data_IF_376427799717
#
_entry.id   IF_376427799717
#
_cell.length_a   1.000
_cell.length_b   1.000
_cell.length_c   1.000
_cell.angle_alpha   90.00
_cell.angle_beta   90.00
_cell.angle_gamma   90.00
#
_symmetry.space_group_name_H-M   'P 1'
#
loop_
_entity.id
_entity.type
_entity.pdbx_description
1 polymer ?
#
# COMPACT_ATOMS: atom_id res chain seq x y z
N UNK A 1 -30.91 -64.77 37.13
CA UNK A 1 -29.79 -63.74 36.44
C UNK A 1 -29.30 -63.47 35.26
N UNK A 2 -30.00 -63.85 34.50
CA UNK A 2 -29.83 -64.66 32.92
C UNK A 2 -30.93 -63.92 31.85
N UNK A 3 -32.12 -63.16 32.56
CA UNK A 3 -33.15 -62.69 31.68
C UNK A 3 -32.69 -60.94 30.95
N UNK A 4 -32.40 -60.44 32.00
CA UNK A 4 -31.86 -59.03 31.67
C UNK A 4 -30.73 -58.30 30.87
N UNK A 5 -29.96 -59.39 30.39
CA UNK A 5 -29.08 -58.91 29.60
C UNK A 5 -29.47 -59.23 27.88
N UNK A 6 -30.22 -59.95 27.46
CA UNK A 6 -31.04 -60.15 26.28
C UNK A 6 -31.59 -59.18 26.03
N UNK A 7 -32.81 -58.73 27.00
CA UNK A 7 -33.51 -57.72 27.19
C UNK A 7 -33.14 -55.98 26.49
N UNK A 8 -31.94 -56.11 27.19
CA UNK A 8 -31.21 -54.76 26.78
C UNK A 8 -30.42 -54.50 25.22
N UNK A 9 -30.26 -55.88 24.63
CA UNK A 9 -29.55 -55.35 23.54
C UNK A 9 -30.21 -55.89 22.23
N UNK A 10 -31.23 -56.13 22.70
CA UNK A 10 -32.51 -55.42 21.67
C UNK A 10 -32.95 -54.59 21.58
N UNK A 11 -32.98 -53.85 22.64
CA UNK A 11 -33.35 -52.15 22.54
C UNK A 11 -32.60 -50.80 22.30
N UNK A 12 -31.36 -51.19 22.07
CA UNK A 12 -30.12 -51.11 21.87
C UNK A 12 -29.95 -50.81 20.07
N UNK A 13 -30.27 -52.02 19.52
CA UNK A 13 -29.91 -52.40 17.91
C UNK A 13 -31.31 -51.81 17.48
N UNK A 14 -32.34 -51.92 17.82
CA UNK A 14 -33.70 -51.12 17.74
C UNK A 14 -33.57 -49.47 17.42
N UNK A 15 -33.17 -48.61 18.56
CA UNK A 15 -32.98 -47.60 18.72
C UNK A 15 -31.79 -46.53 17.45
N UNK A 16 -31.10 -47.44 17.69
CA UNK A 16 -29.58 -47.74 16.69
C UNK A 16 -30.36 -47.19 14.77
N UNK A 17 -31.32 -48.44 15.01
CA UNK A 17 -32.41 -48.59 13.33
C UNK A 17 -33.22 -47.04 12.85
N UNK A 18 -33.49 -46.95 14.27
CA UNK A 18 -34.64 -45.69 14.02
C UNK A 18 -33.99 -45.09 13.60
N UNK A 19 -33.00 -44.47 14.52
CA UNK A 19 -32.07 -43.03 13.97
C UNK A 19 -31.64 -43.25 12.75
N UNK A 20 -31.10 -44.49 12.16
CA UNK A 20 -30.50 -44.97 10.93
C UNK A 20 -31.37 -44.66 9.97
N UNK A 21 -33.15 -44.96 10.60
CA UNK A 21 -34.00 -44.92 9.06
C UNK A 21 -34.28 -43.20 9.36
N UNK A 22 -34.44 -42.60 10.35
CA UNK A 22 -34.50 -41.05 10.82
C UNK A 22 -33.33 -40.24 9.68
N UNK A 23 -32.64 -40.57 9.64
CA UNK A 23 -30.97 -39.83 9.28
C UNK A 23 -31.42 -40.13 7.62
N UNK A 24 -31.68 -41.21 6.96
CA UNK A 24 -32.31 -41.79 5.59
C UNK A 24 -33.81 -40.81 4.81
N UNK A 25 -34.59 -40.49 5.85
CA UNK A 25 -35.68 -39.96 6.17
C UNK A 25 -34.89 -38.33 5.63
N UNK A 26 -34.07 -37.66 6.60
CA UNK A 26 -34.05 -36.77 6.45
C UNK A 26 -33.07 -36.23 5.44
N UNK A 27 -32.55 -37.22 4.50
CA UNK A 27 -31.36 -37.22 3.37
C UNK A 27 -32.12 -37.48 1.82
N UNK A 28 -33.28 -38.00 2.14
CA UNK A 28 -34.45 -38.60 1.01
C UNK A 28 -35.30 -37.76 0.63
N UNK A 29 -35.74 -36.35 1.20
CA UNK A 29 -36.65 -35.38 1.20
C UNK A 29 -36.46 -34.49 1.27
N UNK A 30 -35.24 -33.86 0.29
CA UNK A 30 -35.66 -32.21 0.21
C UNK A 30 -36.41 -32.13 -1.38
N UNK A 31 -37.41 -31.89 -1.47
CA UNK A 31 -38.51 -31.18 -2.43
C UNK A 31 -37.18 -29.91 -3.17
N UNK A 32 -36.38 -29.86 -4.03
CA UNK A 32 -35.34 -29.28 -4.09
C UNK A 32 -36.17 -28.06 -5.51
N UNK A 33 -36.75 -26.68 -5.20
CA UNK A 33 -37.28 -26.06 -6.40
C UNK A 33 -36.58 -25.99 -7.56
N UNK A 34 -36.79 -25.50 -9.13
CA UNK A 34 -36.20 -25.89 -9.63
C UNK A 34 -35.44 -24.85 -10.29
N UNK A 35 -35.30 -23.42 -9.61
CA UNK A 35 -34.56 -22.46 -9.44
C UNK A 35 -33.45 -22.49 -8.63
N UNK A 36 -33.75 -23.30 -7.70
CA UNK A 36 -32.23 -24.02 -6.61
C UNK A 36 -31.48 -25.39 -7.30
N UNK A 37 -32.51 -25.79 -8.25
CA UNK A 37 -31.55 -26.71 -8.81
C UNK A 37 -30.68 -26.00 -10.20
N UNK A 38 -31.26 -25.62 -11.01
CA UNK A 38 -30.45 -24.69 -11.84
C UNK A 38 -29.55 -23.80 -11.06
N UNK A 39 -29.67 -22.94 -10.04
CA UNK A 39 -28.22 -22.27 -9.29
C UNK A 39 -27.25 -23.60 -9.19
N UNK A 40 -27.72 -24.64 -8.50
CA UNK A 40 -27.26 -25.95 -8.14
C UNK A 40 -25.70 -26.46 -9.58
N UNK A 41 -26.93 -26.16 -10.68
CA UNK A 41 -26.13 -27.05 -11.93
C UNK A 41 -25.23 -26.06 -12.78
N UNK A 42 -25.92 -24.38 -12.66
CA UNK A 42 -25.45 -23.32 -13.22
C UNK A 42 -23.97 -22.99 -12.50
N UNK A 43 -23.94 -23.33 -11.14
CA UNK A 43 -22.77 -22.53 -10.06
C UNK A 43 -22.70 -23.88 -9.58
N UNK A 44 -22.05 -24.73 -9.61
CA UNK A 44 -21.55 -26.16 -8.78
C UNK A 44 -21.21 -25.15 -7.87
N UNK A 45 -21.23 -25.39 -6.40
CA UNK A 45 -20.36 -25.03 -5.07
C UNK A 45 -18.76 -25.18 -5.50
N UNK A 46 -17.94 -24.37 -5.77
CA UNK A 46 -16.55 -24.69 -5.50
C UNK A 46 -16.83 -25.49 -3.79
N UNK A 47 -15.86 -26.27 -4.10
CA UNK A 47 -14.97 -27.06 -2.70
C UNK A 47 -14.04 -26.65 -1.94
N UNK A 48 -13.72 -25.30 -2.92
CA UNK A 48 -12.34 -24.68 -2.79
C UNK A 48 -13.05 -24.18 -1.26
N UNK A 49 -12.27 -24.31 -0.02
CA UNK A 49 -12.41 -23.64 1.19
C UNK A 49 -12.26 -22.36 1.20
N UNK A 50 -12.72 -21.37 0.86
CA UNK A 50 -12.74 -19.95 0.60
C UNK A 50 -12.34 -19.24 2.28
N UNK A 51 -11.09 -19.75 2.57
CA UNK A 51 -10.12 -19.57 3.72
C UNK A 51 -8.84 -19.05 2.60
N UNK A 52 -8.54 -18.24 1.83
CA UNK A 52 -7.65 -17.90 1.07
C UNK A 52 -6.51 -17.13 2.10
N UNK A 53 -7.45 -16.47 3.55
CA UNK A 53 -6.94 -15.54 4.49
C UNK A 53 -6.60 -16.51 5.70
N UNK A 54 -6.59 -17.86 6.04
CA UNK A 54 -6.58 -18.95 6.62
C UNK A 54 -5.07 -19.81 6.32
N UNK A 55 -4.81 -19.55 4.37
CA UNK A 55 -3.49 -20.04 3.99
C UNK A 55 -2.68 -19.20 3.79
N UNK A 56 -3.07 -18.18 3.57
CA UNK A 56 -1.75 -16.88 3.52
C UNK A 56 -2.20 -16.06 4.66
N UNK A 57 -0.78 -15.22 5.23
CA UNK A 57 -0.45 -14.27 5.72
C UNK A 57 -0.98 -13.31 5.59
N UNK A 58 -1.73 -12.42 6.41
CA UNK A 58 -1.41 -10.58 5.54
C UNK A 58 -0.81 -9.86 4.73
N UNK A 59 -0.41 -9.42 4.01
CA UNK A 59 0.38 -8.99 3.20
C UNK A 59 0.55 -7.23 3.27
N UNK A 60 -0.25 -6.96 4.08
CA UNK A 60 -0.44 -5.25 4.03
C UNK A 60 0.68 -4.65 4.65
N UNK A 61 1.07 -5.65 5.84
CA UNK A 61 2.51 -4.84 6.96
C UNK A 61 3.38 -4.96 5.91
N UNK A 62 3.54 -6.06 4.74
CA UNK A 62 5.27 -6.38 3.70
C UNK A 62 5.26 -4.32 2.67
N UNK A 63 3.64 -4.29 2.19
CA UNK A 63 3.83 -3.41 1.28
C UNK A 63 3.85 -2.18 2.59
N UNK A 64 2.98 -2.14 3.32
CA UNK A 64 3.49 -0.89 4.42
C UNK A 64 5.21 -0.51 4.85
N UNK A 65 5.53 -1.67 5.14
CA UNK A 65 6.94 -1.45 5.43
C UNK A 65 7.71 -1.20 4.22
N UNK A 66 7.62 -1.42 2.79
CA UNK A 66 7.99 -0.97 1.51
C UNK A 66 7.63 0.83 1.63
N UNK A 67 7.09 0.93 2.05
CA UNK A 67 5.95 2.11 1.87
C UNK A 67 6.80 3.38 2.82
N UNK A 68 7.02 2.93 4.18
CA UNK A 68 7.65 3.64 5.53
C UNK A 68 9.30 3.76 4.94
N UNK A 69 9.93 2.97 4.36
CA UNK A 69 11.19 2.49 4.32
C UNK A 69 11.57 3.65 2.65
N UNK A 70 10.54 3.90 2.16
CA UNK A 70 11.16 4.69 1.37
C UNK A 70 10.49 6.06 1.03
N UNK A 71 9.47 6.54 2.23
CA UNK A 71 8.92 8.03 1.91
C UNK A 71 10.08 8.28 3.35
N UNK A 72 9.91 7.73 4.59
CA UNK A 72 10.81 8.22 6.08
C UNK A 72 12.04 8.84 5.60
N UNK A 73 13.21 8.19 4.60
CA UNK A 73 14.37 8.32 4.77
C UNK A 73 14.07 9.94 3.77
N UNK A 74 13.39 9.44 2.66
CA UNK A 74 13.32 10.56 1.55
C UNK A 74 12.77 11.99 2.34
N UNK A 75 12.25 12.15 3.43
CA UNK A 75 11.50 13.18 4.32
C UNK A 75 12.30 13.74 5.03
N UNK A 76 12.91 12.86 5.52
CA UNK A 76 14.34 12.99 6.51
C UNK A 76 15.38 14.39 5.62
N UNK A 77 15.47 13.51 4.14
CA UNK A 77 16.79 14.34 3.30
C UNK A 77 16.15 15.47 2.75
N UNK A 78 14.34 15.63 2.48
CA UNK A 78 14.61 16.90 1.50
C UNK A 78 14.36 17.78 3.02
N UNK A 79 14.32 17.47 4.54
CA UNK A 79 14.07 18.50 5.63
C UNK A 79 15.89 18.99 5.67
N UNK A 80 16.80 17.94 5.36
CA UNK A 80 18.08 18.14 4.71
C UNK A 80 18.47 18.34 6.74
N UNK A 81 17.76 17.18 7.27
CA UNK A 81 18.28 16.85 8.48
C UNK A 81 19.77 15.89 8.98
N UNK A 82 20.10 16.76 9.89
CA UNK A 82 21.55 15.72 10.11
C UNK A 82 22.58 16.54 8.75
N UNK A 83 22.05 17.51 8.31
CA UNK A 83 22.88 17.88 6.80
C UNK A 83 23.05 17.12 5.55
N UNK A 84 21.80 15.97 5.86
CA UNK A 84 21.39 15.36 4.59
C UNK A 84 21.18 16.26 3.19
N UNK A 85 21.36 15.86 2.23
CA UNK A 85 21.10 16.75 0.77
C UNK A 85 21.19 15.66 -0.70
N UNK A 86 21.19 16.61 -1.48
CA UNK A 86 21.30 15.95 -2.62
C UNK A 86 19.55 14.78 -3.34
N UNK A 87 18.40 15.40 -2.45
CA UNK A 87 17.55 15.16 -2.89
C UNK A 87 17.20 13.31 -2.51
N UNK A 88 18.07 13.38 -1.94
CA UNK A 88 17.47 11.62 -1.85
C UNK A 88 18.07 10.89 -2.46
N UNK A 89 19.59 11.20 -3.25
CA UNK A 89 20.15 10.20 -4.16
C UNK A 89 20.65 9.06 -3.17
N UNK A 90 21.30 9.17 -2.54
CA UNK A 90 22.13 8.19 -1.46
C UNK A 90 20.69 7.18 -1.44
N UNK A 91 19.83 7.48 -1.03
CA UNK A 91 18.74 6.32 -0.88
C UNK A 91 18.20 5.81 -2.53
N UNK A 92 18.53 6.19 -3.32
CA UNK A 92 17.92 5.25 -4.72
C UNK A 92 17.73 3.79 -5.00
N UNK A 93 18.73 2.99 -3.86
CA UNK A 93 18.39 1.18 -4.20
C UNK A 93 17.38 1.05 -3.34
N UNK A 94 16.57 1.86 -2.13
CA UNK A 94 15.76 1.56 -1.67
C UNK A 94 14.35 1.77 -2.06
N UNK A 95 13.95 2.91 -3.20
CA UNK A 95 13.16 3.44 -4.12
C UNK A 95 12.76 2.07 -4.92
N UNK A 96 13.99 1.20 -5.63
CA UNK A 96 13.61 0.03 -6.40
C UNK A 96 13.21 -1.14 -5.29
N UNK A 97 13.92 -1.31 -4.49
CA UNK A 97 14.11 -2.26 -3.43
C UNK A 97 12.41 -2.68 -2.60
N UNK A 98 12.44 -1.45 -2.17
CA UNK A 98 11.63 -1.64 -0.64
C UNK A 98 10.37 -0.98 -1.13
N UNK A 99 10.56 0.49 -1.69
CA UNK A 99 9.64 1.75 -2.28
C UNK A 99 8.86 0.59 -3.32
N UNK A 100 9.50 0.45 -3.92
CA UNK A 100 9.39 -0.53 -5.05
C UNK A 100 8.61 -1.82 -5.53
N UNK A 101 9.64 -2.46 -5.55
CA UNK A 101 9.60 -3.94 -5.51
C UNK A 101 9.00 -4.82 -4.65
N UNK A 102 9.06 -4.68 -3.24
CA UNK A 102 8.65 -5.12 -1.87
C UNK A 102 7.28 -4.68 -1.96
N UNK A 103 6.98 -3.26 -2.02
CA UNK A 103 6.04 -2.97 -1.88
C UNK A 103 4.36 -3.16 -3.18
N UNK A 104 5.29 -3.42 -4.24
CA UNK A 104 4.15 -4.07 -5.40
C UNK A 104 4.11 -5.22 -5.38
N UNK A 105 4.84 -5.89 -4.56
CA UNK A 105 4.63 -7.65 -4.54
C UNK A 105 3.61 -7.99 -3.49
N UNK A 106 3.44 -7.04 -2.17
CA UNK A 106 2.66 -6.47 -1.07
C UNK A 106 1.00 -6.44 -1.91
N UNK A 107 1.47 -5.47 -2.77
CA UNK A 107 -0.09 -4.83 -3.50
C UNK A 107 -0.50 -6.43 -4.38
N UNK A 108 0.32 -6.94 -4.84
CA UNK A 108 -0.46 -7.95 -5.86
C UNK A 108 -0.56 -9.50 -4.99
N UNK A 109 0.04 -9.35 -3.39
CA UNK A 109 -0.46 -10.64 -2.94
C UNK A 109 -2.14 -10.03 -2.36
N UNK A 110 -2.30 -8.81 -1.96
CA UNK A 110 -3.70 -8.54 -1.90
C UNK A 110 -4.29 -8.49 -2.54
N UNK A 111 -4.07 -8.69 -4.09
CA UNK A 111 -5.03 -9.31 -4.86
C UNK A 111 -5.30 -10.53 -4.60
N UNK A 112 -4.56 -11.35 -4.75
CA UNK A 112 -4.77 -12.94 -4.59
C UNK A 112 -5.17 -13.06 -3.36
N UNK A 113 -5.23 -12.34 -2.08
CA UNK A 113 -6.61 -12.56 -1.38
C UNK A 113 -7.72 -11.48 -1.54
N UNK A 114 -8.12 -11.20 -2.49
CA UNK A 114 -9.38 -10.59 -2.94
C UNK A 114 -9.54 -9.37 -2.16
N UNK A 115 -8.50 -8.19 -1.56
CA UNK A 115 -8.10 -7.04 -1.16
C UNK A 115 -7.96 -5.95 -2.69
N UNK A 116 -9.18 -5.69 -3.49
CA UNK A 116 -9.13 -5.07 -4.58
C UNK A 116 -8.28 -3.78 -3.95
N UNK A 117 -8.98 -2.81 -3.40
CA UNK A 117 -8.60 -1.44 -2.90
C UNK A 117 -7.21 -1.41 -2.61
N UNK A 118 -7.00 -1.83 -1.36
CA UNK A 118 -5.10 -1.63 -1.09
C UNK A 118 -4.30 -2.50 -1.88
N UNK A 119 -4.46 -3.43 -3.04
CA UNK A 119 -3.66 -3.79 -3.79
C UNK A 119 -3.45 -3.01 -4.94
N UNK A 120 -4.43 -2.14 -5.54
CA UNK A 120 -4.24 -1.01 -6.54
C UNK A 120 -3.35 0.04 -5.88
N UNK A 121 -3.67 0.59 -4.48
CA UNK A 121 -3.37 1.33 -4.00
C UNK A 121 -1.43 1.08 -3.98
N UNK A 122 -0.94 0.03 -3.42
CA UNK A 122 0.36 -0.52 -3.05
C UNK A 122 1.02 -0.52 -4.61
N UNK A 123 0.49 -1.30 -5.90
CA UNK A 123 0.85 -1.08 -6.89
C UNK A 123 1.31 0.19 -7.34
N UNK A 124 0.23 0.95 -7.18
CA UNK A 124 0.37 2.54 -7.91
C UNK A 124 1.55 3.19 -6.80
N UNK A 125 1.46 3.29 -5.61
CA UNK A 125 2.68 3.62 -5.06
C UNK A 125 3.89 2.71 -5.17
N UNK A 126 4.31 1.62 -5.48
CA UNK A 126 5.01 0.42 -5.74
C UNK A 126 5.80 1.01 -6.99
N UNK A 127 4.63 1.17 -8.24
CA UNK A 127 5.12 1.50 -9.44
C UNK A 127 5.83 2.86 -8.99
N UNK A 128 5.33 4.18 -8.40
CA UNK A 128 5.85 5.46 -8.35
C UNK A 128 7.27 5.32 -7.89
N UNK A 129 7.32 4.51 -6.72
CA UNK A 129 9.01 4.49 -6.19
C UNK A 129 9.81 4.26 -7.16
N UNK A 130 9.58 3.19 -8.05
CA UNK A 130 10.46 2.77 -9.17
C UNK A 130 10.62 3.76 -10.09
N UNK A 131 9.47 4.48 -10.33
CA UNK A 131 9.94 5.66 -11.14
C UNK A 131 10.53 6.77 -10.69
N UNK A 132 10.63 6.76 -9.18
CA UNK A 132 10.83 7.74 -8.64
C UNK A 132 12.58 7.76 -9.05
N UNK A 133 13.02 6.67 -8.24
CA UNK A 133 14.41 5.95 -8.43
C UNK A 133 14.77 6.07 -9.89
N UNK A 134 14.10 5.92 -10.84
CA UNK A 134 14.52 5.42 -12.49
C UNK A 134 14.58 7.34 -12.55
N UNK A 135 13.96 8.19 -12.13
CA UNK A 135 14.12 9.80 -12.11
C UNK A 135 15.77 10.55 -11.56
N UNK A 136 16.24 9.54 -10.06
CA UNK A 136 17.01 9.57 -10.10
C UNK A 136 18.53 9.21 -10.01
N UNK A 137 18.16 7.74 -10.73
CA UNK A 137 18.92 7.11 -11.32
C UNK A 137 20.11 7.13 -12.76
N UNK A 138 21.31 7.68 -12.96
CA UNK A 138 21.76 8.30 -14.16
C UNK A 138 21.96 7.40 -14.88
N UNK A 139 21.28 6.23 -14.86
CA UNK A 139 21.55 5.09 -16.12
C UNK A 139 19.75 5.54 -17.03
N UNK A 140 19.08 6.04 -16.46
CA UNK A 140 17.43 5.78 -17.23
C UNK A 140 17.73 7.66 -17.60
N UNK A 141 18.64 8.29 -17.93
CA UNK A 141 19.06 9.55 -18.35
C UNK A 141 18.07 10.45 -18.14
N UNK A 142 16.98 10.56 -17.53
CA UNK A 142 16.01 11.35 -17.56
C UNK A 142 15.90 12.95 -17.40
N UNK A 143 17.04 13.18 -16.11
CA UNK A 143 17.43 14.56 -16.28
C UNK A 143 18.57 14.85 -16.90
N UNK A 144 19.96 14.14 -17.29
CA UNK A 144 20.82 13.97 -18.32
C UNK A 144 20.17 14.57 -19.53
N UNK A 145 19.25 14.03 -20.13
CA UNK A 145 18.17 14.26 -21.30
C UNK A 145 18.01 15.88 -21.49
N UNK A 146 17.52 17.01 -20.61
CA UNK A 146 17.70 18.04 -20.66
C UNK A 146 18.77 19.05 -20.91
N UNK A 147 20.31 18.28 -20.44
CA UNK A 147 21.15 18.82 -20.28
C UNK A 147 21.49 19.39 -21.65
N UNK A 148 22.11 20.85 -21.80
CA UNK A 148 22.85 20.84 -22.92
C UNK A 148 24.20 20.18 -23.29
N UNK A 149 24.78 20.03 -24.86
CA UNK A 149 25.58 19.17 -25.13
C UNK A 149 26.93 19.26 -24.67
N UNK A 150 26.86 20.55 -24.11
CA UNK A 150 28.63 20.90 -23.85
C UNK A 150 28.54 20.52 -22.04
N UNK A 151 27.42 20.52 -21.25
CA UNK A 151 27.05 20.88 -19.82
C UNK A 151 27.16 19.32 -19.12
N UNK A 152 27.57 19.50 -18.07
CA UNK A 152 27.43 18.47 -16.60
C UNK A 152 26.03 17.63 -17.07
N UNK A 153 25.29 16.43 -17.00
CA UNK A 153 24.17 16.31 -17.00
C UNK A 153 23.32 17.00 -15.68
N UNK A 154 23.85 17.30 -14.57
CA UNK A 154 23.58 17.39 -13.11
C UNK A 154 22.57 18.77 -13.45
N UNK A 155 23.04 19.83 -14.57
CA UNK A 155 22.82 20.64 -15.09
C UNK A 155 21.08 20.81 -15.67
N UNK A 156 21.10 19.36 -16.29
CA UNK A 156 19.43 19.23 -16.83
C UNK A 156 18.54 19.57 -15.24
N UNK A 157 18.59 18.94 -13.95
CA UNK A 157 17.82 19.32 -13.50
C UNK A 157 17.66 20.51 -12.78
N UNK A 158 18.43 21.60 -13.55
CA UNK A 158 17.91 23.00 -13.24
C UNK A 158 17.13 23.64 -14.71
N UNK A 159 17.14 22.75 -15.65
CA UNK A 159 16.05 23.47 -16.50
C UNK A 159 14.46 23.55 -16.11
N UNK A 160 13.67 24.19 -17.24
CA UNK A 160 12.43 24.62 -16.69
C UNK A 160 11.89 23.60 -17.40
N UNK A 161 12.11 22.49 -18.47
CA UNK A 161 11.61 21.65 -19.12
C UNK A 161 11.66 20.28 -18.07
N UNK A 162 12.49 19.94 -17.40
CA UNK A 162 12.79 19.04 -16.85
C UNK A 162 11.91 19.42 -15.53
N UNK A 163 11.68 20.29 -14.75
CA UNK A 163 11.13 20.85 -13.61
C UNK A 163 10.05 20.90 -13.73
N UNK A 164 9.53 21.44 -14.69
CA UNK A 164 8.43 21.62 -15.13
C UNK A 164 7.32 20.11 -15.37
N UNK A 165 7.87 19.57 -16.21
CA UNK A 165 7.48 17.80 -16.81
C UNK A 165 7.44 17.00 -15.16
N UNK A 166 7.91 16.95 -14.39
CA UNK A 166 8.42 16.36 -12.94
C UNK A 166 6.91 16.94 -12.68
N UNK A 167 6.77 18.26 -12.24
CA UNK A 167 5.63 18.88 -11.64
C UNK A 167 4.36 18.30 -12.32
N UNK A 168 4.67 18.24 -13.44
CA UNK A 168 2.79 17.42 -13.78
C UNK A 168 2.94 15.97 -13.00
N UNK A 169 3.75 15.65 -12.94
CA UNK A 169 3.52 13.83 -13.03
C UNK A 169 3.14 13.45 -11.83
N UNK A 170 3.64 14.70 -10.35
CA UNK A 170 3.35 14.87 -9.11
C UNK A 170 2.17 15.31 -9.36
N UNK A 171 1.53 15.95 -9.98
CA UNK A 171 0.34 16.98 -9.79
C UNK A 171 -0.92 15.91 -10.19
N UNK A 172 -0.72 15.07 -11.12
CA UNK A 172 -1.45 13.54 -11.60
C UNK A 172 -1.45 12.29 -10.35
N UNK A 173 -0.44 12.48 -9.76
CA UNK A 173 0.02 11.36 -8.72
C UNK A 173 -1.04 12.40 -7.33
N UNK A 174 -0.62 13.58 -7.24
CA UNK A 174 -2.11 13.79 -6.00
C UNK A 174 -3.24 13.98 -6.74
N UNK A 175 -3.70 13.79 -7.89
CA UNK A 175 -5.03 13.83 -8.42
C UNK A 175 -5.67 12.32 -8.06
N UNK A 176 -4.71 11.48 -8.56
CA UNK A 176 -5.03 9.79 -8.36
C UNK A 176 -4.74 9.48 -6.22
N UNK A 177 -4.34 10.21 -5.57
CA UNK A 177 -4.24 10.25 -4.18
C UNK A 177 -5.73 10.72 -4.18
N UNK A 178 -6.32 12.07 -4.53
CA UNK A 178 -7.73 12.40 -4.08
C UNK A 178 -8.83 10.97 -4.61
N UNK A 179 -8.57 10.70 -5.58
CA UNK A 179 -9.49 9.47 -5.93
C UNK A 179 -9.69 8.11 -4.96
N UNK A 180 -8.42 8.20 -4.53
CA UNK A 180 -8.01 6.99 -3.02
C UNK A 180 -8.64 7.74 -1.77
N UNK A 181 -8.42 8.98 -1.89
CA UNK A 181 -9.51 9.80 -0.34
C UNK A 181 -10.72 9.45 -0.57
N UNK A 182 -11.11 9.88 -1.68
CA UNK A 182 -13.01 9.39 -2.09
C UNK A 182 -12.75 7.90 -1.38
N UNK A 183 -12.36 6.73 -1.99
CA UNK A 183 -12.85 5.57 -2.12
C UNK A 183 -12.52 4.88 -0.68
N UNK A 184 -11.32 5.70 0.00
CA UNK A 184 -11.10 5.64 1.18
C UNK A 184 -11.70 5.71 2.72
N UNK A 185 -12.95 6.36 2.16
CA UNK A 185 -14.26 7.37 3.30
C UNK A 185 -14.79 6.41 4.03
N UNK A 186 -15.10 4.74 3.24
CA UNK A 186 -15.84 3.99 3.90
C UNK A 186 -14.98 2.80 4.25
N UNK A 187 -13.47 2.78 3.72
CA UNK A 187 -12.78 1.45 4.28
C UNK A 187 -12.37 1.28 5.39
N UNK A 188 -11.13 2.46 5.74
CA UNK A 188 -10.19 2.77 6.59
C UNK A 188 -9.92 4.18 7.16
N UNK A 189 -9.78 4.84 8.21
CA UNK A 189 -9.61 6.10 8.82
C UNK A 189 -7.95 6.15 8.31
N UNK A 190 -6.66 5.25 8.86
CA UNK A 190 -5.37 5.34 8.75
C UNK A 190 -5.50 5.17 7.17
N UNK A 191 -5.94 4.76 6.28
CA UNK A 191 -5.70 4.97 4.53
C UNK A 191 -6.23 6.42 4.29
N UNK A 192 -6.72 6.88 5.13
CA UNK A 192 -7.74 8.26 4.53
C UNK A 192 -7.26 9.27 5.09
N UNK A 193 -6.37 8.95 6.29
CA UNK A 193 -5.00 10.40 7.04
C UNK A 193 -3.79 10.11 6.05
N UNK A 194 -3.52 8.78 5.46
CA UNK A 194 -2.38 9.31 4.48
C UNK A 194 -2.73 9.23 3.29
N UNK A 195 -3.72 9.08 2.51
CA UNK A 195 -4.05 10.19 1.61
C UNK A 195 -4.42 11.63 1.57
N UNK A 196 -4.71 11.84 2.97
CA UNK A 196 -5.10 13.56 2.62
C UNK A 196 -4.01 13.52 3.26
N UNK A 197 -2.88 13.18 3.89
CA UNK A 197 -1.47 13.90 4.00
C UNK A 197 -0.52 14.21 3.07
N UNK A 198 -0.81 12.82 1.89
CA UNK A 198 -0.21 12.54 0.18
C UNK A 198 -0.74 13.70 -0.36
N UNK A 199 -1.92 14.05 -0.59
CA UNK A 199 -2.44 14.89 -1.49
C UNK A 199 -1.97 16.60 -1.40
N UNK A 200 -1.88 16.90 0.33
CA UNK A 200 -1.52 18.24 0.62
C UNK A 200 0.46 18.09 -0.07
N UNK A 201 1.26 16.67 0.17
CA UNK A 201 2.37 16.62 0.41
C UNK A 201 2.82 16.84 -1.29
N UNK A 202 2.05 15.79 -2.66
CA UNK A 202 2.27 15.88 -3.92
C UNK A 202 1.72 17.41 -4.43
N UNK A 203 0.93 18.16 -3.75
CA UNK A 203 0.69 19.88 -4.21
C UNK A 203 1.85 20.40 -3.34
N UNK A 204 2.46 20.41 -2.54
CA UNK A 204 3.70 21.31 -2.48
C UNK A 204 4.79 20.95 -3.16
N UNK A 205 4.61 19.36 -3.69
CA UNK A 205 5.98 19.39 -4.49
C UNK A 205 5.44 19.53 -5.77
N UNK A 206 4.44 19.77 -6.30
CA UNK A 206 4.07 20.44 -7.61
C UNK A 206 4.26 21.74 -7.56
N UNK A 207 3.74 22.50 -6.52
CA UNK A 207 4.44 23.97 -6.63
C UNK A 207 5.56 24.38 -6.44
N UNK A 208 6.88 23.22 -5.97
CA UNK A 208 8.10 23.75 -5.34
C UNK A 208 8.83 23.18 -6.74
N UNK A 209 8.16 22.43 -7.65
CA UNK A 209 8.93 22.10 -9.11
C UNK A 209 8.44 22.86 -9.92
N UNK A 210 7.18 23.62 -9.97
CA UNK A 210 6.80 24.67 -10.82
C UNK A 210 7.87 26.38 -10.91
N UNK A 211 7.84 26.28 -9.23
CA UNK A 211 8.72 27.39 -8.59
C UNK A 211 9.65 27.38 -9.19
N UNK A 212 11.08 26.23 -9.07
CA UNK A 212 11.65 26.14 -10.08
C UNK A 212 11.80 26.00 -11.02
N UNK A 213 10.71 26.02 -11.83
CA UNK A 213 10.58 25.98 -13.55
C UNK A 213 10.75 27.59 -13.62
N UNK A 214 9.78 28.29 -13.44
CA UNK A 214 9.70 29.77 -13.25
C UNK A 214 10.72 30.30 -13.36
N UNK A 215 11.50 30.25 -11.96
CA UNK A 215 12.98 30.72 -11.73
C UNK A 215 13.57 29.99 -10.83
N UNK A 216 14.43 29.24 -11.01
CA UNK A 216 15.74 28.20 -10.58
C UNK A 216 16.03 28.92 -9.44
N UNK A 217 16.73 29.59 -10.09
CA UNK A 217 17.53 30.68 -8.82
C UNK A 217 17.50 31.40 -7.57
N UNK A 218 15.97 32.20 -8.26
CA UNK A 218 15.60 33.03 -7.37
C UNK A 218 14.45 32.76 -6.39
N UNK A 219 13.99 31.35 -7.29
CA UNK A 219 12.91 30.68 -6.50
C UNK A 219 13.28 29.52 -5.54
N UNK A 220 14.63 29.03 -5.30
CA UNK A 220 15.80 27.74 -4.52
C UNK A 220 15.03 27.77 -3.39
N UNK A 221 14.84 29.14 -2.50
CA UNK A 221 14.61 29.15 -1.15
C UNK A 221 13.47 29.09 -0.75
N UNK A 222 12.34 29.81 -1.52
CA UNK A 222 10.90 28.71 -1.36
C UNK A 222 10.66 28.11 -2.05
N UNK A 223 10.89 27.48 -3.10
CA UNK A 223 10.92 25.63 -3.12
C UNK A 223 11.59 25.01 -2.23
N UNK A 224 12.45 24.93 -1.32
CA UNK A 224 13.25 24.39 -0.03
C UNK A 224 11.67 24.43 1.14
N UNK A 225 11.10 25.86 1.27
CA UNK A 225 10.24 26.13 2.09
C UNK A 225 9.26 25.12 2.01
N UNK A 226 8.70 25.00 0.71
CA UNK A 226 7.44 24.00 0.58
C UNK A 226 8.32 22.83 0.46
N UNK A 227 9.39 22.77 0.15
CA UNK A 227 9.72 21.10 0.20
C UNK A 227 9.66 20.55 1.93
N UNK A 228 10.80 21.00 2.78
CA UNK A 228 10.59 21.60 4.52
C UNK A 228 9.06 21.10 4.90
N UNK A 229 8.20 22.11 4.67
CA UNK A 229 6.60 22.50 5.10
C UNK A 229 5.98 21.20 4.71
N UNK A 230 5.83 20.23 3.40
CA UNK A 230 5.52 18.92 3.36
C UNK A 230 5.82 17.95 4.22
N UNK A 231 7.09 18.19 5.04
CA UNK A 231 7.23 16.65 5.25
C UNK A 231 7.02 16.09 7.26
N UNK A 232 6.62 17.67 8.22
CA UNK A 232 6.06 17.25 9.44
C UNK A 232 4.29 16.09 8.99
N UNK A 233 4.02 16.80 8.25
CA UNK A 233 2.50 16.15 7.65
C UNK A 233 2.59 14.68 7.32
N UNK A 234 3.84 13.47 6.83
CA UNK A 234 3.63 12.63 6.96
C UNK A 234 4.69 11.47 7.91
N UNK A 235 5.37 13.17 8.35
CA UNK A 235 6.71 12.09 9.55
C UNK A 235 6.11 12.40 11.21
N UNK A 236 4.95 13.61 11.60
CA UNK A 236 4.41 13.90 12.63
C UNK A 236 4.23 12.47 13.48
N UNK A 237 3.89 11.24 12.75
CA UNK A 237 3.53 10.24 13.80
C UNK A 237 4.65 9.52 14.01
N UNK A 238 6.29 10.01 13.63
CA UNK A 238 7.50 8.83 14.23
C UNK A 238 8.57 9.57 14.69
N UNK A 239 8.45 11.32 14.29
CA UNK A 239 9.99 12.03 14.96
C UNK A 239 9.57 12.86 15.04
N UNK A 240 9.24 13.24 16.29
CA UNK A 240 8.83 14.85 16.81
C UNK A 240 10.26 15.25 17.36
N UNK A 241 11.19 15.72 16.75
CA UNK A 241 12.39 16.03 17.52
C UNK A 241 12.18 17.68 17.88
N UNK A 242 12.09 17.35 19.18
CA UNK A 242 12.43 18.39 19.64
C UNK A 242 13.62 19.79 19.71
N UNK A 243 13.53 20.69 19.62
CA UNK A 243 14.10 21.76 18.88
C UNK A 243 15.72 22.11 19.42
N UNK A 244 15.90 20.88 20.77
CA UNK A 244 16.72 21.12 21.46
C UNK A 244 17.60 19.86 21.95
N UNK A 245 17.98 18.88 20.90
CA UNK A 245 19.46 18.33 20.91
C UNK A 245 19.61 17.21 21.73
N UNK A 246 18.69 16.71 22.26
CA UNK A 246 19.04 15.66 22.88
C UNK A 246 18.65 14.25 22.55
N UNK A 247 18.79 12.90 21.54
CA UNK A 247 18.60 12.18 21.09
C UNK A 247 17.98 11.44 22.27
N UNK A 248 16.44 11.31 22.36
CA UNK A 248 16.11 9.92 23.01
C UNK A 248 15.31 9.60 22.02
N UNK A 249 15.36 8.35 21.64
CA UNK A 249 14.68 7.34 20.33
C UNK A 249 13.47 6.82 21.29
N UNK A 250 12.39 7.95 21.54
CA UNK A 250 11.24 6.96 21.99
C UNK A 250 10.02 6.78 20.67
N UNK A 251 10.54 5.53 20.93
CA UNK A 251 9.82 4.41 19.90
C UNK A 251 8.79 4.32 20.46
N UNK A 252 7.72 4.83 19.55
CA UNK A 252 6.04 4.80 20.49
C UNK A 252 5.69 2.78 20.40
N UNK A 253 5.02 2.77 21.41
CA UNK A 253 4.99 1.45 21.30
C UNK A 253 3.14 0.88 20.63
N UNK A 254 3.17 1.82 20.21
CA UNK A 254 1.29 1.54 19.26
C UNK A 254 0.75 0.53 17.96
N UNK A 255 2.03 -0.35 18.05
CA UNK A 255 2.22 -1.32 16.63
C UNK A 255 2.41 -2.63 16.43
N UNK A 256 2.30 -3.30 18.11
CA UNK A 256 2.07 -4.84 17.81
C UNK A 256 0.55 -4.61 17.51
#
# INVERSE_FOLDING_TARGET
MADEKGNRAAVDSDSDRLDALNRFRSAASISMTPELFEKLYLSPQSKVKGQLRDTFGNPTPIALVGFLMALTPLSCNLMNWRGASGNGAATIPVYFFQGGILMTLGGLLEWILGNSFPAVVFCSFGTFWLSYGGVLNPSFAAFSSYAAANEAAAEGLQTTGFNASLGFWFLFMGMLCVVFLICSLRTNVVFFTIFLSLIIAFGLLTGAFWALADDFAGNAHYANKLLVVRTPLITCSMFQENVNGDVEADFFPWWL
#
